data_IF_328589996036
#
_entry.id   IF_328589996036
#
_cell.length_a   1.000
_cell.length_b   1.000
_cell.length_c   1.000
_cell.angle_alpha   90.00
_cell.angle_beta   90.00
_cell.angle_gamma   90.00
#
_symmetry.space_group_name_H-M   'P 1'
#
loop_
_entity.id
_entity.type
_entity.pdbx_description
1 polymer ?
#
# COMPACT_ATOMS: atom_id res chain seq x y z
N UNK A 1 12.10 -2.10 -20.68
CA UNK A 1 10.34 -2.08 -20.43
C UNK A 1 10.28 -0.95 -19.59
N UNK A 2 9.24 0.03 -19.57
CA UNK A 2 8.60 1.02 -19.08
C UNK A 2 8.36 0.28 -17.55
N UNK A 3 8.85 1.15 -16.20
CA UNK A 3 8.34 0.12 -15.53
C UNK A 3 6.92 0.83 -15.54
N UNK A 4 5.88 -0.45 -14.66
CA UNK A 4 4.77 -0.31 -14.41
C UNK A 4 4.20 0.69 -13.30
N UNK A 5 3.66 1.69 -14.00
CA UNK A 5 3.07 3.06 -13.05
C UNK A 5 2.20 2.17 -12.35
N UNK A 6 2.43 1.65 -11.30
CA UNK A 6 2.13 1.36 -9.61
C UNK A 6 1.03 2.42 -10.18
N UNK A 7 -0.62 1.93 -10.28
CA UNK A 7 -1.67 2.60 -10.78
C UNK A 7 -1.94 3.47 -8.71
N UNK A 8 -1.49 4.42 -8.33
CA UNK A 8 -1.31 5.12 -7.26
C UNK A 8 -3.02 5.10 -7.10
N UNK A 9 -3.45 4.20 -6.33
CA UNK A 9 -4.93 4.10 -6.00
C UNK A 9 -4.86 5.62 -4.73
N UNK A 10 -5.78 6.36 -5.44
CA UNK A 10 -6.58 7.32 -4.72
C UNK A 10 -6.84 7.24 -3.34
N UNK A 11 -6.14 6.87 -2.24
CA UNK A 11 -7.11 6.48 -1.18
C UNK A 11 -8.02 7.41 -0.36
N UNK A 12 -7.63 8.83 -1.41
CA UNK A 12 -8.82 9.48 -0.49
C UNK A 12 -10.56 9.83 -1.66
N UNK A 13 -10.69 8.31 -2.34
CA UNK A 13 -11.57 8.55 -2.87
C UNK A 13 -12.30 7.77 -2.68
N UNK A 14 -11.91 6.68 -1.84
CA UNK A 14 -12.50 5.21 -1.10
C UNK A 14 -13.21 5.57 -0.02
N UNK A 15 -14.31 4.69 0.14
CA UNK A 15 -15.19 4.31 1.74
C UNK A 15 -14.36 3.88 2.66
N UNK A 16 -15.01 3.77 4.06
CA UNK A 16 -14.19 2.87 5.26
C UNK A 16 -14.15 2.04 5.04
N UNK A 17 -15.64 1.37 4.40
CA UNK A 17 -15.47 0.01 3.98
C UNK A 17 -14.52 -0.48 3.03
N UNK A 18 -14.17 0.39 1.95
CA UNK A 18 -13.07 -0.16 0.69
C UNK A 18 -11.75 0.12 1.72
N UNK A 19 -11.23 0.67 2.53
CA UNK A 19 -10.26 1.05 3.28
C UNK A 19 -10.10 -0.33 4.10
N UNK A 20 -11.55 -0.44 4.73
CA UNK A 20 -11.00 -1.52 5.80
C UNK A 20 -10.61 -3.33 5.14
N UNK A 21 -11.46 -3.43 3.89
CA UNK A 21 -11.15 -4.32 3.03
C UNK A 21 -10.08 -4.48 2.31
N UNK A 22 -9.07 -3.04 1.89
CA UNK A 22 -7.74 -3.19 1.43
C UNK A 22 -6.83 -3.23 2.60
N UNK A 23 -7.10 -3.03 3.67
CA UNK A 23 -6.06 -3.49 4.64
C UNK A 23 -5.86 -4.65 5.44
N UNK A 24 -7.77 -4.96 5.35
CA UNK A 24 -7.39 -7.03 5.49
C UNK A 24 -6.49 -7.28 4.16
N UNK A 25 -6.60 -6.99 3.63
CA UNK A 25 -5.65 -7.73 2.67
C UNK A 25 -4.15 -7.03 2.66
N UNK A 26 -3.65 -6.77 3.37
CA UNK A 26 -2.14 -6.29 4.01
C UNK A 26 -2.35 -7.01 5.72
N UNK A 27 -3.28 -7.28 5.72
CA UNK A 27 -3.34 -8.09 7.30
C UNK A 27 -3.32 -7.12 8.31
N UNK A 28 -3.88 -5.93 8.19
CA UNK A 28 -4.05 -4.85 9.03
C UNK A 28 -5.39 -5.13 9.76
N UNK A 29 -5.70 -5.54 10.73
CA UNK A 29 -6.56 -5.49 11.58
C UNK A 29 -7.23 -3.34 11.81
N UNK A 30 -8.34 -3.41 11.34
CA UNK A 30 -9.21 -2.19 11.14
C UNK A 30 -10.50 -2.28 11.28
N UNK A 31 -11.10 -3.55 12.52
CA UNK A 31 -12.18 -3.41 12.76
C UNK A 31 -12.59 -2.36 14.12
N UNK A 32 -11.60 -1.55 14.85
CA UNK A 32 -11.90 -0.68 15.56
C UNK A 32 -12.15 0.90 15.08
N UNK A 33 -11.63 0.90 13.90
CA UNK A 33 -11.02 2.24 13.40
C UNK A 33 -12.65 2.42 12.06
N UNK A 34 -13.18 3.24 12.76
CA UNK A 34 -14.22 3.98 11.46
C UNK A 34 -13.40 5.15 11.00
N UNK A 35 -12.58 5.89 11.16
CA UNK A 35 -11.72 7.40 11.07
C UNK A 35 -11.31 7.37 9.96
N UNK A 36 -11.53 7.34 8.81
CA UNK A 36 -11.62 7.46 7.52
C UNK A 36 -10.32 7.69 6.96
N UNK A 37 -9.83 9.06 7.62
CA UNK A 37 -8.59 9.87 7.47
C UNK A 37 -7.02 9.02 7.84
N UNK A 38 -7.78 7.88 9.27
CA UNK A 38 -6.72 7.19 9.95
C UNK A 38 -6.75 6.09 9.03
N UNK A 39 -7.52 5.10 8.23
CA UNK A 39 -7.74 4.31 7.56
C UNK A 39 -6.84 4.22 6.04
N UNK A 40 -7.29 5.85 5.47
CA UNK A 40 -6.48 6.33 4.51
C UNK A 40 -4.82 6.51 4.96
N UNK A 41 -4.36 6.90 5.65
CA UNK A 41 -2.82 7.06 6.47
C UNK A 41 -2.55 5.85 6.51
N UNK A 42 -2.89 4.75 6.85
CA UNK A 42 -2.71 3.41 7.21
C UNK A 42 -2.00 2.85 6.39
N UNK A 43 -3.05 2.85 4.86
CA UNK A 43 -2.93 2.13 4.12
C UNK A 43 -1.84 2.74 2.77
N UNK A 44 -1.99 4.11 2.63
CA UNK A 44 -0.58 5.45 1.87
C UNK A 44 0.61 4.45 2.98
N UNK A 45 0.65 4.55 4.11
CA UNK A 45 1.85 4.05 4.62
C UNK A 45 2.56 2.13 4.45
N UNK A 46 1.18 1.43 4.24
CA UNK A 46 1.71 0.14 4.01
C UNK A 46 1.79 -0.02 2.55
N UNK A 47 1.50 0.37 1.53
CA UNK A 47 1.84 0.57 0.02
C UNK A 47 3.09 1.66 -0.10
N UNK A 48 3.55 2.07 0.77
CA UNK A 48 4.89 2.83 0.54
C UNK A 48 6.36 2.05 0.94
N UNK A 49 5.43 1.22 1.84
CA UNK A 49 6.59 0.14 2.72
C UNK A 49 6.58 -1.23 1.13
N UNK A 50 5.61 -1.27 0.42
CA UNK A 50 5.88 -2.06 0.20
C UNK A 50 6.55 -1.95 -0.91
N UNK A 51 6.56 -0.84 -1.55
CA UNK A 51 7.35 -0.28 -2.69
C UNK A 51 8.80 -0.15 -2.06
N UNK A 52 8.91 0.17 -0.85
CA UNK A 52 10.62 0.12 -0.64
C UNK A 52 10.71 -1.37 -0.54
N UNK A 53 10.66 -2.12 -0.11
CA UNK A 53 10.39 -3.46 -0.06
C UNK A 53 10.99 -4.55 -1.47
N UNK A 54 9.92 -3.83 -2.57
CA UNK A 54 10.27 -4.03 -3.73
C UNK A 54 11.07 -3.82 -4.06
N UNK A 55 11.87 -2.40 -3.86
CA UNK A 55 12.52 -1.41 -4.57
C UNK A 55 14.07 -2.03 -4.07
N UNK A 56 14.28 -2.69 -3.11
CA UNK A 56 15.54 -3.22 -2.38
C UNK A 56 15.95 -4.86 -2.66
N UNK A 57 14.63 -5.50 -3.12
CA UNK A 57 14.97 -6.77 -3.82
C UNK A 57 15.22 -6.13 -5.09
N UNK A 58 14.91 -5.68 -6.09
CA UNK A 58 14.86 -5.33 -7.32
C UNK A 58 16.84 -4.87 -7.58
N UNK A 59 16.98 -3.87 -6.33
CA UNK A 59 18.17 -3.63 -6.39
C UNK A 59 19.37 -4.66 -6.25
N UNK A 60 19.05 -5.64 -5.53
CA UNK A 60 19.80 -6.69 -4.98
C UNK A 60 20.01 -7.53 -6.20
N UNK A 61 18.96 -7.90 -6.95
CA UNK A 61 19.21 -8.69 -8.22
C UNK A 61 20.14 -7.56 -9.62
N UNK A 62 20.27 -6.48 -9.42
CA UNK A 62 20.81 -5.63 -10.48
C UNK A 62 22.07 -5.74 -10.15
N UNK A 63 22.93 -6.39 -9.08
CA UNK A 63 24.14 -6.08 -8.57
C UNK A 63 24.74 -7.40 -9.00
N UNK A 64 23.88 -8.38 -9.42
CA UNK A 64 24.72 -9.33 -9.21
C UNK A 64 25.44 -9.89 -11.04
N UNK A 65 24.94 -9.55 -12.04
CA UNK A 65 25.11 -9.07 -13.39
C UNK A 65 27.26 -8.81 -13.91
#
# INVERSE_FOLDING_TARGET
MPLPHKSKINTNCLTIEELKKKLKEYNVDTDISNNRIVLAEILQNKLNDEILQQNMDKSFLTIKL
#
